data_IF_907994439464
#
_entry.id   IF_907994439464
#
_cell.length_a   1.000
_cell.length_b   1.000
_cell.length_c   1.000
_cell.angle_alpha   90.00
_cell.angle_beta   90.00
_cell.angle_gamma   90.00
#
_symmetry.space_group_name_H-M   'P 1'
#
loop_
_entity.id
_entity.type
_entity.pdbx_description
1 polymer ?
#
# COMPACT_ATOMS: atom_id res chain seq x y z
N UNK A 1 -16.57 20.09 4.09
CA UNK A 1 -16.04 21.32 4.04
C UNK A 1 -14.74 21.52 3.67
N UNK A 2 -14.18 20.56 3.74
CA UNK A 2 -12.45 20.68 3.11
C UNK A 2 -12.52 19.95 1.68
N UNK A 3 -13.50 19.32 1.03
CA UNK A 3 -13.68 19.35 -0.17
C UNK A 3 -13.93 20.15 -0.99
N UNK A 4 -14.79 21.19 -0.65
CA UNK A 4 -14.80 22.59 -1.06
C UNK A 4 -13.37 23.01 -1.46
N UNK A 5 -12.65 23.04 -0.80
CA UNK A 5 -11.53 23.42 -0.92
C UNK A 5 -10.99 22.85 -1.89
N UNK A 6 -10.67 21.49 -1.77
CA UNK A 6 -9.90 20.81 -2.85
C UNK A 6 -10.36 21.10 -4.37
N UNK A 7 -11.53 20.95 -4.43
CA UNK A 7 -12.32 21.24 -6.01
C UNK A 7 -11.67 22.95 -6.75
N UNK A 8 -11.44 23.58 -5.48
CA UNK A 8 -11.42 25.02 -5.98
C UNK A 8 -9.87 25.30 -6.38
N UNK A 9 -9.55 24.67 -5.75
CA UNK A 9 -7.68 24.55 -5.72
C UNK A 9 -7.20 24.01 -7.00
N UNK A 10 -7.68 23.15 -7.24
CA UNK A 10 -7.22 22.16 -8.49
C UNK A 10 -7.77 22.02 -10.15
N UNK A 11 -8.90 22.63 -9.52
CA UNK A 11 -10.05 23.31 -11.24
C UNK A 11 -10.40 22.09 -11.98
N UNK A 12 -10.38 21.14 -10.82
CA UNK A 12 -10.93 19.75 -11.52
C UNK A 12 -12.50 19.59 -11.07
N UNK A 13 -13.46 19.62 -11.96
CA UNK A 13 -14.81 19.82 -11.54
C UNK A 13 -14.95 18.09 -11.75
N UNK A 14 -15.50 17.23 -10.78
CA UNK A 14 -16.10 15.98 -10.82
C UNK A 14 -15.45 14.80 -10.43
N UNK A 15 -14.53 15.20 -8.95
CA UNK A 15 -14.24 14.16 -8.04
C UNK A 15 -15.52 13.11 -7.70
N UNK A 16 -16.30 13.80 -7.62
CA UNK A 16 -17.70 13.03 -7.06
C UNK A 16 -18.01 11.84 -7.91
N UNK A 17 -18.02 11.67 -9.39
CA UNK A 17 -18.05 10.77 -10.48
C UNK A 17 -17.11 9.47 -10.32
N UNK A 18 -15.33 9.81 -9.96
CA UNK A 18 -14.69 9.00 -10.03
C UNK A 18 -14.65 8.32 -8.62
N UNK A 19 -15.61 8.53 -7.80
CA UNK A 19 -15.49 7.46 -6.21
C UNK A 19 -16.57 6.08 -7.07
N UNK A 20 -16.95 6.00 -7.68
CA UNK A 20 -18.49 4.71 -8.07
C UNK A 20 -17.31 4.28 -9.55
N UNK A 21 -16.21 4.65 -10.08
CA UNK A 21 -15.95 3.78 -11.33
C UNK A 21 -13.86 3.59 -10.91
N UNK A 22 -13.72 2.58 -9.91
CA UNK A 22 -12.34 2.33 -9.24
C UNK A 22 -12.10 1.43 -9.91
N UNK A 23 -11.52 1.81 -11.63
CA UNK A 23 -10.89 0.32 -12.08
C UNK A 23 -10.10 -0.13 -12.02
N UNK A 24 -9.68 -0.19 -10.58
CA UNK A 24 -8.68 -1.10 -9.76
C UNK A 24 -9.41 -2.27 -8.35
N UNK A 25 -10.06 -3.38 -9.32
CA UNK A 25 -10.42 -4.29 -8.42
C UNK A 25 -9.64 -5.37 -7.94
N UNK A 26 -8.81 -4.29 -6.82
CA UNK A 26 -7.96 -5.02 -5.84
C UNK A 26 -8.64 -6.24 -5.27
N UNK A 27 -8.27 -6.99 -5.92
CA UNK A 27 -8.54 -8.14 -5.87
C UNK A 27 -7.17 -8.89 -4.59
N UNK A 28 -7.80 -9.37 -3.74
CA UNK A 28 -7.29 -10.05 -2.56
C UNK A 28 -5.64 -10.71 -2.45
N UNK A 29 -5.11 -10.34 -3.01
CA UNK A 29 -3.91 -11.50 -2.95
C UNK A 29 -2.89 -11.47 -2.02
N UNK A 30 -2.92 -10.84 -0.92
CA UNK A 30 -1.62 -10.98 0.01
C UNK A 30 -2.45 -11.71 1.28
N UNK A 31 -1.89 -12.62 1.84
CA UNK A 31 -2.28 -13.36 2.71
C UNK A 31 -1.96 -13.00 3.89
N UNK A 32 -2.56 -13.09 5.50
CA UNK A 32 -2.42 -12.58 6.60
C UNK A 32 -1.28 -12.38 7.07
N UNK A 33 -0.21 -13.70 6.65
CA UNK A 33 1.53 -13.78 7.62
C UNK A 33 1.88 -13.16 6.76
N UNK A 34 1.90 -12.87 4.86
CA UNK A 34 3.00 -12.16 4.09
C UNK A 34 2.58 -10.20 4.43
N UNK A 35 0.86 -10.38 4.87
CA UNK A 35 0.92 -8.91 4.62
C UNK A 35 1.60 -8.56 6.44
N UNK A 36 1.37 -9.36 7.65
CA UNK A 36 1.99 -8.92 8.50
C UNK A 36 3.53 -8.86 8.46
N UNK A 37 4.43 -9.88 7.98
CA UNK A 37 5.72 -9.25 7.15
C UNK A 37 6.03 -8.09 7.05
N UNK A 38 5.54 -7.40 5.40
CA UNK A 38 5.35 -6.52 4.98
C UNK A 38 5.06 -5.50 6.08
N UNK A 39 4.08 -5.33 6.96
CA UNK A 39 3.33 -4.03 7.72
C UNK A 39 4.75 -3.79 8.75
N UNK A 40 5.19 -4.95 9.06
CA UNK A 40 6.84 -5.06 10.53
C UNK A 40 7.68 -4.58 9.68
N UNK A 41 8.37 -4.81 8.48
CA UNK A 41 9.13 -4.28 7.48
C UNK A 41 9.25 -2.92 7.35
N UNK A 42 7.53 -2.10 6.86
CA UNK A 42 6.97 -0.97 6.76
C UNK A 42 7.33 0.01 7.96
N UNK A 43 7.14 -0.66 9.01
CA UNK A 43 6.92 0.18 10.47
C UNK A 43 8.24 0.09 10.91
N UNK A 44 8.91 -1.26 10.76
CA UNK A 44 11.10 -0.99 11.44
C UNK A 44 11.10 0.13 10.52
N UNK A 45 11.09 0.14 8.79
CA UNK A 45 11.48 0.92 8.38
C UNK A 45 10.96 2.98 8.41
N UNK A 46 9.52 2.73 8.80
CA UNK A 46 9.39 4.07 8.71
C UNK A 46 10.10 4.29 10.42
N UNK A 47 10.36 3.75 11.44
CA UNK A 47 10.79 3.94 12.50
C UNK A 47 12.49 4.61 12.34
N UNK A 48 13.14 3.74 11.46
CA UNK A 48 14.48 3.92 11.15
C UNK A 48 14.39 5.34 10.45
N UNK A 49 13.50 5.53 9.83
CA UNK A 49 14.04 7.15 8.78
C UNK A 49 13.85 7.83 10.30
N UNK A 50 12.85 7.83 11.61
CA UNK A 50 13.28 9.18 12.35
C UNK A 50 15.10 9.24 12.59
N UNK A 51 15.95 8.20 13.33
CA UNK A 51 17.02 8.06 13.41
C UNK A 51 17.84 8.04 12.16
N UNK A 52 17.58 8.10 11.34
CA UNK A 52 18.87 8.37 10.21
C UNK A 52 18.72 10.04 10.19
N UNK A 53 19.31 11.15 10.62
CA UNK A 53 19.58 11.75 10.27
C UNK A 53 20.41 12.58 9.39
N UNK A 54 21.57 11.33 8.81
CA UNK A 54 22.06 12.00 7.57
C UNK A 54 22.77 11.07 6.40
N UNK A 55 22.50 11.47 5.37
CA UNK A 55 22.27 10.35 3.61
C UNK A 55 20.99 10.10 3.56
N UNK A 56 21.19 11.52 2.41
CA UNK A 56 19.87 11.70 1.58
C UNK A 56 19.37 10.02 0.55
N UNK A 57 20.26 9.75 0.01
CA UNK A 57 20.10 8.18 -0.44
C UNK A 57 19.41 7.29 0.49
N UNK A 58 20.40 6.85 1.41
CA UNK A 58 19.39 6.03 2.85
C UNK A 58 17.84 6.35 3.29
N UNK A 59 17.99 7.44 3.15
CA UNK A 59 16.23 7.97 3.96
C UNK A 59 15.43 8.15 2.69
N UNK A 60 15.69 8.06 1.56
CA UNK A 60 15.12 7.63 0.10
C UNK A 60 14.71 6.74 0.03
N UNK A 61 15.50 5.61 -0.02
CA UNK A 61 15.29 4.19 0.23
C UNK A 61 14.58 3.50 1.40
N UNK A 62 14.98 4.20 2.81
CA UNK A 62 14.20 3.78 3.70
C UNK A 62 12.25 4.36 3.38
N UNK A 63 12.28 5.25 2.94
CA UNK A 63 10.75 6.17 2.70
C UNK A 63 10.10 4.70 1.95
N UNK A 64 10.81 4.61 0.70
CA UNK A 64 10.27 4.04 -0.36
C UNK A 64 9.78 2.65 0.09
N UNK A 65 10.95 2.18 0.61
CA UNK A 65 10.08 0.80 1.94
C UNK A 65 9.06 0.56 2.80
N UNK A 66 8.89 1.83 3.54
CA UNK A 66 8.24 1.79 4.27
C UNK A 66 7.18 2.32 3.64
N UNK A 67 7.11 3.16 2.71
CA UNK A 67 5.77 3.45 2.27
C UNK A 67 5.15 2.35 1.00
N UNK A 68 5.72 1.73 0.48
CA UNK A 68 5.53 0.24 -0.59
C UNK A 68 4.93 -0.63 0.74
N UNK A 69 5.79 -1.09 1.43
CA UNK A 69 5.32 -1.51 2.94
C UNK A 69 3.87 -1.59 3.47
N UNK A 70 4.14 -0.49 3.89
CA UNK A 70 2.55 -0.02 4.50
C UNK A 70 1.19 0.15 3.48
N UNK A 71 1.41 0.53 2.37
CA UNK A 71 0.62 0.64 1.24
C UNK A 71 0.05 -0.87 0.78
N UNK A 72 1.36 -1.67 0.59
CA UNK A 72 0.92 -3.22 0.11
C UNK A 72 -0.11 -3.97 1.18
N UNK A 73 0.85 -3.61 2.48
CA UNK A 73 -0.22 -4.00 3.60
C UNK A 73 -1.98 -3.69 3.82
N UNK A 74 -1.84 -2.48 3.23
CA UNK A 74 -3.10 -1.34 4.23
C UNK A 74 -4.02 -2.37 2.99
N UNK A 75 -3.91 -2.00 1.80
CA UNK A 75 -4.75 -2.19 0.01
C UNK A 75 -4.67 -4.06 -0.14
N UNK A 76 -4.10 -4.60 1.05
CA UNK A 76 -3.98 -6.11 0.75
C UNK A 76 -3.61 -7.11 -0.71
N UNK A 77 -3.07 -6.18 -1.46
CA UNK A 77 -2.82 -6.09 -2.76
C UNK A 77 -1.12 -6.03 -3.12
N UNK A 78 -0.71 -6.95 -3.96
CA UNK A 78 0.98 -6.56 -4.34
C UNK A 78 0.63 -6.78 -5.56
N UNK A 79 0.91 -5.38 -6.60
CA UNK A 79 1.04 -5.15 -7.86
C UNK A 79 2.09 -6.50 -8.48
N UNK A 80 3.18 -6.89 -7.85
CA UNK A 80 4.10 -7.52 -8.10
C UNK A 80 3.44 -9.24 -8.21
N UNK A 81 2.78 -9.28 -7.08
CA UNK A 81 2.50 -10.85 -6.96
C UNK A 81 0.73 -10.86 -8.21
N UNK A 82 0.48 -10.02 -8.43
CA UNK A 82 -0.71 -9.66 -9.20
C UNK A 82 -0.03 -10.15 -10.90
N UNK A 83 1.20 -9.39 -10.98
CA UNK A 83 1.88 -9.75 -12.36
C UNK A 83 2.24 -11.48 -12.15
N UNK A 84 2.68 -12.07 -11.19
CA UNK A 84 2.99 -13.19 -11.38
C UNK A 84 2.11 -14.07 -11.27
N UNK A 85 0.66 -13.51 -10.92
CA UNK A 85 0.09 -14.49 -10.62
C UNK A 85 -0.55 -15.36 -9.65
N UNK A 86 0.89 -15.04 -8.41
CA UNK A 86 0.63 -15.70 -6.99
C UNK A 86 -0.37 -15.37 -6.44
N UNK A 87 -0.76 -15.83 -5.62
CA UNK A 87 -2.35 -15.49 -4.79
C UNK A 87 -1.83 -16.83 -3.48
N UNK A 88 -1.07 -15.84 -2.47
CA UNK A 88 -0.80 -16.31 -1.35
C UNK A 88 -1.66 -16.36 0.02
N UNK A 89 -2.81 -15.24 -0.56
CA UNK A 89 -4.47 -15.47 0.14
C UNK A 89 -5.36 -16.48 -0.10
N UNK A 90 -4.93 -17.56 -0.70
CA UNK A 90 -5.34 -18.57 -1.36
C UNK A 90 -5.26 -19.66 -0.36
N UNK A 91 -3.70 -19.87 -0.43
CA UNK A 91 -2.72 -20.77 0.14
C UNK A 91 -3.14 -20.89 1.59
N UNK A 92 -3.95 -20.10 2.70
CA UNK A 92 -4.02 -20.13 3.65
C UNK A 92 -5.51 -21.09 4.12
N UNK A 93 -6.19 -21.45 2.75
CA UNK A 93 -7.65 -22.06 2.96
C UNK A 93 -6.72 -23.45 2.96
N UNK A 94 -6.57 -24.13 2.34
CA UNK A 94 -5.58 -25.54 2.34
C UNK A 94 -5.20 -26.91 3.32
N UNK A 95 -5.55 -26.29 4.87
CA UNK A 95 -4.91 -26.77 5.52
C UNK A 95 -6.15 -27.29 6.44
N UNK A 96 -7.31 -27.57 6.32
CA UNK A 96 -8.31 -28.50 7.04
C UNK A 96 -9.12 -29.38 6.04
N UNK A 97 -8.45 -30.61 5.50
CA UNK A 97 -9.11 -31.33 5.25
C UNK A 97 -8.52 -32.90 5.85
#
# INVERSE_FOLDING_TARGET
>A
MFWMIAEHLLGVGGLRTLDKKSPFKFERNIGKEDRLRRAIIGSISLIALIFVRKGFLLRYVLGLAALAGLVTAYTKFSPVYALIGENTAKKGKKKNK
#
